data_IF_795029917349
#
_entry.id   IF_795029917349
#
_cell.length_a   1.000
_cell.length_b   1.000
_cell.length_c   1.000
_cell.angle_alpha   90.00
_cell.angle_beta   90.00
_cell.angle_gamma   90.00
#
_symmetry.space_group_name_H-M   'P 1'
#
loop_
_entity.id
_entity.type
_entity.pdbx_description
1 polymer ?
#
# COMPACT_ATOMS: atom_id res chain seq x y z
N UNK A 1 -8.04 -9.59 11.45
CA UNK A 1 -8.49 -8.80 11.24
C UNK A 1 -9.58 -8.31 9.63
N UNK A 2 -9.28 -9.62 9.13
CA UNK A 2 -9.91 -10.01 7.27
C UNK A 2 -11.28 -10.72 8.39
N UNK A 3 -10.71 -11.48 8.97
CA UNK A 3 -12.27 -12.24 9.43
C UNK A 3 -13.04 -11.68 9.80
N UNK A 4 -13.02 -10.41 10.86
CA UNK A 4 -13.91 -9.65 11.64
C UNK A 4 -14.67 -8.64 11.22
N UNK A 5 -13.59 -8.27 9.58
CA UNK A 5 -14.40 -7.28 9.07
C UNK A 5 -15.47 -8.31 7.94
N UNK A 6 -15.05 -9.32 7.36
CA UNK A 6 -15.90 -9.82 7.06
C UNK A 6 -17.42 -10.38 7.51
N UNK A 7 -17.40 -10.52 8.85
CA UNK A 7 -18.55 -11.01 9.76
C UNK A 7 -19.44 -9.59 9.82
N UNK A 8 -18.87 -8.03 9.32
CA UNK A 8 -19.42 -7.30 9.63
C UNK A 8 -19.67 -6.30 8.71
N UNK A 9 -19.50 -6.72 6.96
CA UNK A 9 -19.79 -6.25 6.18
C UNK A 9 -20.39 -7.35 5.02
N UNK A 10 -21.44 -6.63 4.28
CA UNK A 10 -22.43 -6.88 2.71
C UNK A 10 -22.33 -7.13 1.73
N UNK A 11 -20.76 -6.70 1.34
CA UNK A 11 -20.22 -7.05 0.07
C UNK A 11 -18.39 -6.53 -0.12
N UNK A 12 -18.07 -7.04 -1.16
CA UNK A 12 -16.50 -6.93 -1.39
C UNK A 12 -15.90 -5.94 -1.47
N UNK A 13 -16.70 -4.95 -1.96
CA UNK A 13 -15.75 -3.29 -1.73
C UNK A 13 -16.29 -3.00 -0.20
N UNK A 14 -16.97 -3.08 0.52
CA UNK A 14 -16.94 -2.55 1.95
C UNK A 14 -15.46 -3.05 2.56
N UNK A 15 -15.72 -4.14 2.49
CA UNK A 15 -14.72 -4.95 2.96
C UNK A 15 -12.99 -4.20 2.33
N UNK A 16 -13.05 -4.19 1.41
CA UNK A 16 -11.40 -3.08 0.74
C UNK A 16 -11.78 -2.06 1.46
N UNK A 17 -12.62 -1.16 1.53
CA UNK A 17 -13.03 0.31 2.18
C UNK A 17 -12.27 0.05 3.20
N UNK A 18 -13.15 -1.08 4.59
CA UNK A 18 -12.66 -1.29 5.18
C UNK A 18 -11.13 -0.92 5.91
N UNK A 19 -10.66 -2.51 4.85
CA UNK A 19 -9.09 -2.56 5.32
C UNK A 19 -8.27 -1.71 4.83
N UNK A 20 -8.54 -0.45 3.68
CA UNK A 20 -7.64 0.59 3.02
C UNK A 20 -7.85 1.42 4.93
N UNK A 21 -9.15 1.90 5.82
CA UNK A 21 -9.56 2.36 6.49
C UNK A 21 -8.15 1.75 7.40
N UNK A 22 -8.07 0.96 7.86
CA UNK A 22 -7.26 0.20 8.77
C UNK A 22 -5.99 0.60 8.41
N UNK A 23 -5.61 0.67 7.20
CA UNK A 23 -4.12 0.81 6.67
C UNK A 23 -3.74 1.46 6.90
N UNK A 24 -4.53 3.25 6.64
CA UNK A 24 -4.25 4.87 7.11
C UNK A 24 -3.46 4.65 7.97
N UNK A 25 -3.99 5.03 9.00
CA UNK A 25 -3.14 5.10 10.31
C UNK A 25 -1.54 4.60 10.84
N UNK A 26 -1.79 3.46 9.88
CA UNK A 26 -0.07 2.98 10.01
C UNK A 26 0.48 3.35 8.90
N UNK A 27 0.37 3.94 7.71
CA UNK A 27 0.94 4.96 6.98
C UNK A 27 1.36 5.61 7.45
N UNK A 28 0.38 6.89 8.14
CA UNK A 28 0.89 7.73 8.72
C UNK A 28 2.58 7.83 10.04
N UNK A 29 2.17 6.67 10.65
CA UNK A 29 2.99 6.53 11.38
C UNK A 29 4.47 6.10 10.73
N UNK A 30 4.23 5.15 9.56
CA UNK A 30 5.09 5.05 9.03
C UNK A 30 6.14 6.03 8.32
N UNK A 31 5.76 6.69 7.88
CA UNK A 31 6.37 7.81 7.31
C UNK A 31 7.42 8.21 8.12
N UNK A 32 6.89 8.59 9.22
CA UNK A 32 7.74 9.60 10.51
C UNK A 32 9.10 8.49 10.95
N UNK A 33 8.34 7.43 10.74
CA UNK A 33 9.44 6.34 11.63
C UNK A 33 10.38 5.76 10.05
N UNK A 34 10.39 6.21 8.86
CA UNK A 34 11.19 5.79 7.82
C UNK A 34 12.27 7.09 8.05
N UNK A 35 11.41 8.56 7.96
CA UNK A 35 12.23 9.71 7.73
C UNK A 35 13.36 9.93 8.96
N UNK A 36 12.46 9.26 10.33
CA UNK A 36 13.42 9.62 11.79
C UNK A 36 14.84 8.32 11.78
N UNK A 37 14.80 7.39 10.84
CA UNK A 37 15.44 6.19 10.76
C UNK A 37 16.60 6.69 9.93
N UNK A 38 16.95 7.11 8.70
CA UNK A 38 17.36 7.90 7.96
C UNK A 38 18.66 9.20 9.04
N UNK A 39 19.62 9.12 8.12
CA UNK A 39 20.48 9.83 8.42
C UNK A 39 20.14 11.51 8.72
N UNK A 40 20.80 12.34 9.71
CA UNK A 40 19.92 13.72 10.48
C UNK A 40 20.10 14.61 9.10
N UNK A 41 21.06 14.35 8.92
CA UNK A 41 20.98 14.99 6.68
C UNK A 41 19.61 14.71 6.19
N UNK A 42 19.23 13.28 6.04
CA UNK A 42 18.17 13.07 4.81
C UNK A 42 16.89 12.80 5.23
N UNK A 43 16.45 13.48 6.78
CA UNK A 43 15.12 13.24 7.17
C UNK A 43 14.62 14.39 6.93
N UNK A 44 14.40 14.54 5.26
CA UNK A 44 13.59 15.32 4.64
C UNK A 44 13.15 14.79 3.85
N UNK A 45 11.47 14.94 4.16
CA UNK A 45 9.99 14.62 3.63
C UNK A 45 10.19 15.16 2.50
N UNK A 46 9.76 14.13 1.18
CA UNK A 46 9.51 14.31 -0.37
C UNK A 46 8.48 15.19 -0.47
N UNK A 47 8.80 16.13 -1.60
CA UNK A 47 7.65 17.47 -1.74
C UNK A 47 7.58 17.26 -3.03
N UNK A 48 8.40 16.23 -3.76
CA UNK A 48 8.02 16.00 -5.61
C UNK A 48 7.16 14.61 -5.47
N UNK A 49 6.57 14.33 -6.57
CA UNK A 49 6.13 12.91 -6.73
C UNK A 49 6.82 11.78 -7.27
N UNK A 50 7.94 12.05 -8.12
CA UNK A 50 8.59 11.16 -8.30
C UNK A 50 9.73 10.57 -6.91
N UNK A 51 9.65 11.87 -6.40
CA UNK A 51 10.39 11.50 -5.00
C UNK A 51 9.67 10.53 -3.92
N UNK A 52 8.21 11.34 -3.67
CA UNK A 52 7.52 10.20 -3.26
C UNK A 52 7.23 8.83 -3.54
N UNK A 53 7.01 8.84 -5.00
CA UNK A 53 6.76 7.29 -5.29
C UNK A 53 8.09 6.49 -5.28
N UNK A 54 9.37 6.59 -5.27
CA UNK A 54 10.40 6.37 -4.91
C UNK A 54 10.32 5.43 -3.89
N UNK A 55 10.21 6.44 -2.35
CA UNK A 55 10.05 6.45 -1.07
C UNK A 55 9.06 5.33 -0.97
N UNK A 56 8.05 5.16 -2.04
CA UNK A 56 7.02 4.25 -1.82
C UNK A 56 7.58 2.39 -1.84
N UNK A 57 8.01 2.44 -3.34
CA UNK A 57 8.60 1.65 -4.11
C UNK A 57 9.30 1.29 -3.03
N UNK A 58 10.20 1.97 -2.62
CA UNK A 58 11.86 1.18 -1.76
C UNK A 58 11.67 1.09 -0.90
N UNK A 59 11.19 2.37 -0.04
CA UNK A 59 11.15 2.24 1.43
C UNK A 59 10.30 1.87 2.32
N UNK A 60 8.88 2.12 1.91
CA UNK A 60 8.00 1.85 2.28
C UNK A 60 7.70 -0.10 1.94
N UNK A 61 7.89 -0.76 0.54
CA UNK A 61 8.17 -1.83 0.27
C UNK A 61 8.97 -2.98 0.80
N UNK A 62 10.33 -2.19 1.36
CA UNK A 62 11.46 -2.87 1.59
C UNK A 62 11.24 -3.31 3.32
N UNK A 63 10.38 -2.25 4.02
CA UNK A 63 10.03 -2.14 5.05
C UNK A 63 8.69 -3.26 5.83
N UNK A 64 8.09 -2.73 4.68
CA UNK A 64 6.79 -4.07 5.01
C UNK A 64 7.39 -5.61 4.31
N UNK A 65 7.92 -5.60 3.44
CA UNK A 65 7.52 -7.17 2.43
C UNK A 65 8.89 -7.61 2.32
N UNK A 66 10.32 -6.46 2.97
CA UNK A 66 11.60 -7.28 2.53
C UNK A 66 11.89 -7.12 1.13
N UNK A 67 11.21 -6.24 0.35
CA UNK A 67 11.96 -6.57 -0.73
C UNK A 67 11.07 -5.09 -1.56
N UNK A 68 11.70 -4.69 -2.80
CA UNK A 68 11.13 -3.93 -3.46
C UNK A 68 9.78 -3.87 -4.04
N UNK A 69 9.27 -2.84 -4.48
CA UNK A 69 7.91 -3.70 -5.30
C UNK A 69 8.49 -3.53 -6.83
N UNK A 70 7.64 -4.18 -7.82
CA UNK A 70 8.64 -4.82 -8.98
C UNK A 70 8.74 -3.59 -9.85
N UNK A 71 7.34 -2.99 -10.25
CA UNK A 71 7.40 -1.88 -11.22
C UNK A 71 7.09 -0.74 -10.64
N UNK A 72 7.06 0.65 -11.03
CA UNK A 72 6.68 1.46 -11.04
C UNK A 72 6.81 2.17 -12.65
N UNK A 73 5.54 2.75 -12.59
CA UNK A 73 5.15 2.88 -14.06
C UNK A 73 4.19 4.25 -14.38
N UNK A 74 4.12 5.13 -15.14
CA UNK A 74 3.52 6.05 -15.24
C UNK A 74 2.37 5.64 -16.64
N UNK A 75 1.35 5.90 -16.25
CA UNK A 75 -0.47 5.66 -17.25
C UNK A 75 0.47 5.99 -18.26
N UNK A 76 -0.19 5.78 -19.43
CA UNK A 76 0.15 6.24 -21.05
C UNK A 76 -0.95 6.95 -21.07
N UNK A 77 -2.21 6.99 -20.24
CA UNK A 77 -3.43 7.44 -20.86
C UNK A 77 -3.66 9.34 -21.22
N UNK A 78 -4.07 9.45 -21.90
CA UNK A 78 -3.86 11.13 -22.34
C UNK A 78 -4.63 11.82 -21.33
N UNK A 79 -5.49 11.29 -21.01
CA UNK A 79 -6.62 11.84 -20.41
C UNK A 79 -6.26 11.87 -18.53
N UNK A 80 -5.19 10.88 -17.98
CA UNK A 80 -5.21 10.82 -16.42
C UNK A 80 -3.22 11.09 -16.80
N UNK A 81 -2.87 12.23 -17.09
CA UNK A 81 -1.21 12.74 -17.05
C UNK A 81 -0.49 12.36 -15.54
N UNK A 82 -1.43 12.61 -14.67
CA UNK A 82 -0.52 12.20 -13.66
C UNK A 82 -0.85 11.10 -12.49
N UNK A 83 -1.31 10.10 -13.10
CA UNK A 83 -1.38 8.44 -13.05
C UNK A 83 0.08 7.84 -12.99
N UNK A 84 -0.01 7.25 -11.51
CA UNK A 84 0.93 6.43 -11.77
C UNK A 84 0.73 4.61 -10.67
N UNK A 85 1.53 4.05 -11.26
CA UNK A 85 1.14 2.74 -11.10
C UNK A 85 1.87 1.69 -10.38
N UNK A 86 2.05 1.64 -8.75
CA UNK A 86 2.84 0.42 -8.50
C UNK A 86 2.03 -1.39 -8.96
N UNK A 87 3.21 -1.51 -9.22
CA UNK A 87 2.71 -3.23 -9.35
C UNK A 87 3.90 -3.95 -8.50
N UNK A 88 2.81 -4.70 -8.08
CA UNK A 88 3.52 -6.01 -7.03
C UNK A 88 3.11 -7.28 -7.43
N UNK A 89 3.58 -8.18 -8.22
CA UNK A 89 3.12 -9.37 -9.38
C UNK A 89 3.30 -10.70 -7.98
N UNK A 90 3.13 -10.60 -6.76
CA UNK A 90 3.09 -11.63 -6.03
C UNK A 90 3.22 -11.17 -4.39
N UNK A 91 2.00 -10.27 -4.68
CA UNK A 91 2.32 -9.79 -2.76
C UNK A 91 1.61 -10.66 -1.68
N UNK A 92 3.01 -10.39 -0.59
CA UNK A 92 3.20 -11.26 0.21
C UNK A 92 1.79 -11.69 1.39
N UNK A 93 0.97 -10.31 1.38
CA UNK A 93 -0.41 -10.45 1.96
C UNK A 93 -1.48 -11.19 1.28
N UNK A 94 -0.92 -12.07 0.21
CA UNK A 94 -2.24 -12.61 -0.33
C UNK A 94 -1.38 -13.90 -0.13
N UNK A 95 -0.62 -14.19 0.99
CA UNK A 95 -0.05 -15.72 0.65
C UNK A 95 0.10 -15.81 2.40
N UNK A 96 -0.51 -14.98 3.07
CA UNK A 96 -0.76 -15.13 4.55
C UNK A 96 -2.15 -15.33 5.08
N UNK A 97 -2.91 -14.71 4.12
CA UNK A 97 -4.45 -15.02 4.55
C UNK A 97 -4.85 -16.60 3.49
N UNK A 98 -6.21 -17.10 4.83
CA UNK A 98 -6.75 -18.15 3.96
C UNK A 98 -7.86 -17.45 3.00
N UNK A 99 -7.85 -17.06 1.93
CA UNK A 99 -9.12 -16.52 1.35
C UNK A 99 -9.73 -17.65 1.10
N UNK A 100 -11.25 -17.75 1.67
CA UNK A 100 -12.47 -18.88 1.01
C UNK A 100 -12.50 -18.77 -0.39
N UNK A 101 -12.77 -19.77 -1.49
CA UNK A 101 -13.24 -20.30 -2.40
C UNK A 101 -13.94 -19.53 -3.05
N UNK A 102 -14.98 -18.88 -2.40
CA UNK A 102 -16.27 -17.78 -2.63
C UNK A 102 -15.75 -16.40 -2.45
N UNK A 103 -14.46 -16.60 -2.22
CA UNK A 103 -14.07 -14.63 -2.27
C UNK A 103 -12.51 -14.69 -2.84
N UNK A 104 -12.52 -15.16 -3.83
CA UNK A 104 -11.04 -15.90 -4.79
C UNK A 104 -10.94 -14.03 -5.32
N UNK A 105 -12.07 -12.57 -5.29
CA UNK A 105 -11.11 -11.51 -6.11
C UNK A 105 -11.22 -10.76 -4.56
N UNK A 106 -11.31 -10.57 -3.30
CA UNK A 106 -10.93 -10.33 -2.37
C UNK A 106 -9.42 -9.82 -2.56
N UNK A 107 -9.17 -8.32 -2.52
CA UNK A 107 -8.23 -8.25 -2.52
C UNK A 107 -7.76 -7.62 -1.76
N UNK A 108 -5.92 -8.53 -0.32
CA UNK A 108 -6.02 -7.82 0.71
C UNK A 108 -4.86 -6.79 0.12
N UNK A 109 -4.29 -6.18 -1.61
CA UNK A 109 -4.04 -4.94 -1.57
C UNK A 109 -4.53 -3.91 -0.79
N UNK A 110 -6.22 -4.10 -0.79
CA UNK A 110 -6.86 -2.88 -0.25
C UNK A 110 -6.13 -1.98 1.34
N UNK A 111 -5.61 -2.85 1.75
CA UNK A 111 -5.14 -2.79 2.87
C UNK A 111 -3.63 -2.28 2.83
N UNK A 112 -3.02 -2.75 1.83
CA UNK A 112 -1.59 -1.77 1.65
C UNK A 112 -1.58 -0.34 0.77
N UNK A 113 -3.06 -0.82 0.09
CA UNK A 113 -3.27 0.62 -0.45
C UNK A 113 -3.50 1.46 0.57
N UNK A 114 -4.29 1.26 1.90
CA UNK A 114 -4.66 2.35 2.44
C UNK A 114 -3.16 2.86 3.50
N UNK A 115 -2.42 2.13 3.40
CA UNK A 115 -1.04 2.05 3.99
C UNK A 115 -0.22 3.35 3.29
N UNK A 116 -0.30 2.84 1.76
CA UNK A 116 0.50 4.20 0.77
C UNK A 116 -0.42 5.03 0.89
N UNK A 117 -1.83 5.20 1.10
CA UNK A 117 -2.34 6.30 1.18
C UNK A 117 -2.41 7.60 2.35
N UNK A 118 -1.83 6.76 3.71
CA UNK A 118 -1.60 7.16 4.57
C UNK A 118 0.26 7.96 4.50
N UNK A 119 0.46 7.40 3.89
CA UNK A 119 2.27 7.77 3.22
C UNK A 119 2.41 9.13 2.63
#
# INVERSE_FOLDING_TARGET
MVTYAQRRVKGIQELEQRLNLQGYPIGVKLLDLLLYREPARAQLRPLTIISLLHLIKQGVWQHLFGRQADRLEKSNNPDTPDEYMIIDNEPLVNQYISVPREMSQLNCAAFVAGVVEGV
#
